data_IF_368631444879
#
_entry.id   IF_368631444879
#
_cell.length_a   1.000
_cell.length_b   1.000
_cell.length_c   1.000
_cell.angle_alpha   90.00
_cell.angle_beta   90.00
_cell.angle_gamma   90.00
#
_symmetry.space_group_name_H-M   'P 1'
#
loop_
_entity.id
_entity.type
_entity.pdbx_description
1 polymer ?
#
# COMPACT_ATOMS: atom_id res chain seq x y z
N UNK A 1 -16.21 27.48 12.28
CA UNK A 1 -16.36 27.72 11.02
C UNK A 1 -17.02 29.29 10.90
N UNK A 2 -16.96 30.19 10.16
CA UNK A 2 -17.16 31.30 9.79
C UNK A 2 -18.42 30.88 8.45
N UNK A 3 -19.57 30.54 8.90
CA UNK A 3 -20.21 30.67 7.80
C UNK A 3 -21.05 32.14 7.79
N UNK A 4 -20.68 32.47 6.48
CA UNK A 4 -21.48 34.07 6.00
C UNK A 4 -22.82 33.68 6.05
N UNK A 5 -23.19 34.49 7.37
CA UNK A 5 -24.93 34.70 7.95
C UNK A 5 -25.46 35.04 6.62
N UNK A 6 -26.65 34.34 6.25
CA UNK A 6 -27.62 34.90 5.75
C UNK A 6 -27.84 36.08 5.45
N UNK A 7 -27.84 37.27 4.26
CA UNK A 7 -27.84 38.65 4.51
C UNK A 7 -29.11 39.02 3.78
N UNK A 8 -29.58 39.91 3.98
CA UNK A 8 -31.32 40.42 3.50
C UNK A 8 -31.33 41.33 3.67
N UNK A 9 -31.72 42.04 2.06
CA UNK A 9 -32.06 43.72 1.53
C UNK A 9 -33.31 43.70 1.51
N UNK A 10 -33.63 44.53 2.39
CA UNK A 10 -35.40 45.19 2.52
C UNK A 10 -35.20 46.44 1.42
N UNK A 11 -35.96 46.28 0.61
CA UNK A 11 -36.27 47.59 0.05
C UNK A 11 -37.49 48.19 0.27
N UNK A 12 -37.67 49.11 0.99
CA UNK A 12 -39.08 50.34 1.03
C UNK A 12 -39.20 50.83 0.12
N UNK A 13 -40.27 50.98 -0.02
CA UNK A 13 -40.98 52.30 -1.12
C UNK A 13 -41.58 53.19 0.08
N UNK A 14 -41.08 54.39 -0.17
CA UNK A 14 -40.98 55.57 0.81
C UNK A 14 -42.35 56.26 0.19
N UNK A 15 -42.69 56.02 -0.98
CA UNK A 15 -43.35 56.94 -1.74
C UNK A 15 -43.19 58.53 -1.91
N UNK A 16 -44.01 59.41 -2.24
CA UNK A 16 -43.63 60.81 -2.25
C UNK A 16 -43.44 61.38 -0.86
N UNK A 17 -42.67 60.89 0.42
CA UNK A 17 -42.48 61.53 1.52
C UNK A 17 -41.03 62.54 1.87
N UNK A 18 -41.60 63.64 1.93
CA UNK A 18 -40.35 63.70 2.48
C UNK A 18 -39.11 63.57 3.01
N UNK A 19 -38.06 63.39 2.78
CA UNK A 19 -36.59 62.61 3.14
C UNK A 19 -36.35 62.78 4.66
N UNK A 20 -36.71 63.84 5.51
CA UNK A 20 -37.23 63.52 6.81
C UNK A 20 -38.01 62.36 7.48
N UNK A 21 -39.74 62.37 6.76
CA UNK A 21 -40.41 61.21 6.62
C UNK A 21 -40.05 59.87 6.58
N UNK A 22 -39.65 59.70 5.51
CA UNK A 22 -38.76 58.22 4.96
C UNK A 22 -38.23 57.74 5.34
N UNK A 23 -36.86 58.80 6.13
CA UNK A 23 -36.10 58.25 6.88
C UNK A 23 -37.17 57.99 8.16
N UNK A 24 -37.76 58.64 9.03
CA UNK A 24 -38.08 57.85 9.97
C UNK A 24 -39.39 57.33 9.98
N UNK A 25 -40.03 56.46 9.02
CA UNK A 25 -40.25 55.72 8.89
C UNK A 25 -39.53 54.11 8.17
N UNK A 26 -38.82 54.70 7.95
CA UNK A 26 -37.39 53.40 7.65
C UNK A 26 -37.15 52.92 9.02
N UNK A 27 -36.54 53.64 9.91
CA UNK A 27 -36.31 53.50 11.06
C UNK A 27 -37.38 52.72 12.23
N UNK A 28 -38.36 52.82 11.72
CA UNK A 28 -39.73 52.78 12.25
C UNK A 28 -40.21 51.04 11.90
N UNK A 29 -39.75 50.60 10.41
CA UNK A 29 -39.72 49.74 10.15
C UNK A 29 -38.69 48.44 10.44
N UNK A 30 -37.46 49.44 10.41
CA UNK A 30 -36.34 48.58 11.03
C UNK A 30 -36.54 48.22 12.22
N UNK A 31 -37.00 49.10 13.40
CA UNK A 31 -37.03 48.78 14.53
C UNK A 31 -38.28 47.21 14.65
N UNK A 32 -39.24 47.56 14.29
CA UNK A 32 -40.47 46.57 14.27
C UNK A 32 -39.74 45.17 13.57
N UNK A 33 -39.24 44.91 12.17
CA UNK A 33 -38.34 44.00 11.92
C UNK A 33 -37.13 43.08 12.46
N UNK A 34 -36.52 44.16 13.21
CA UNK A 34 -35.20 43.62 13.68
C UNK A 34 -35.69 42.39 14.17
N UNK A 35 -34.62 41.46 13.87
CA UNK A 35 -34.59 40.25 14.41
C UNK A 35 -33.62 40.07 15.78
N UNK A 36 -34.36 39.58 16.68
CA UNK A 36 -33.78 39.54 17.80
C UNK A 36 -33.14 38.32 18.44
N UNK A 37 -33.38 37.25 18.09
CA UNK A 37 -32.88 35.98 18.44
C UNK A 37 -31.04 36.05 17.77
N UNK A 38 -30.36 36.17 18.98
CA UNK A 38 -28.73 35.47 19.01
C UNK A 38 -28.71 34.36 19.32
N UNK A 39 -28.59 33.46 18.22
CA UNK A 39 -27.31 32.14 18.78
C UNK A 39 -25.81 32.11 19.61
N UNK A 40 -25.87 31.78 20.73
CA UNK A 40 -25.04 31.88 21.36
C UNK A 40 -24.09 30.16 21.51
N UNK A 41 -22.98 30.58 20.67
CA UNK A 41 -22.08 29.90 20.30
C UNK A 41 -21.34 29.30 21.35
N UNK A 42 -21.58 29.72 22.70
CA UNK A 42 -20.93 28.68 23.72
C UNK A 42 -21.73 28.62 24.78
N UNK A 43 -23.03 28.42 24.99
CA UNK A 43 -23.59 27.79 25.51
C UNK A 43 -25.22 27.27 24.78
N UNK A 44 -24.64 27.27 23.45
CA UNK A 44 -26.17 26.50 22.72
C UNK A 44 -27.66 27.13 23.10
N UNK A 45 -27.51 27.46 23.55
CA UNK A 45 -29.16 28.48 24.27
C UNK A 45 -29.35 29.28 23.36
N UNK A 46 -30.72 29.72 22.77
CA UNK A 46 -31.20 30.96 22.01
C UNK A 46 -31.43 31.88 23.05
N UNK A 47 -30.82 33.13 22.81
CA UNK A 47 -31.53 34.20 24.36
C UNK A 47 -31.89 35.59 23.35
N UNK A 48 -32.90 36.20 23.59
CA UNK A 48 -33.52 37.55 23.44
C UNK A 48 -32.58 38.21 24.14
N UNK A 49 -31.54 38.86 23.62
CA UNK A 49 -30.70 40.00 24.33
C UNK A 49 -30.62 41.21 23.68
N UNK A 50 -31.18 42.60 24.34
CA UNK A 50 -31.19 43.68 23.49
C UNK A 50 -30.48 44.45 23.17
N UNK A 51 -29.44 44.03 23.44
CA UNK A 51 -28.00 44.74 23.31
C UNK A 51 -26.73 44.07 22.21
N UNK A 52 -27.23 42.89 21.93
CA UNK A 52 -25.97 42.72 21.40
C UNK A 52 -26.38 43.04 19.29
N UNK A 53 -25.12 43.35 18.69
CA UNK A 53 -25.51 43.46 17.61
C UNK A 53 -25.43 42.03 16.89
N UNK A 54 -26.09 42.24 15.92
CA UNK A 54 -26.01 40.60 15.34
C UNK A 54 -25.92 40.51 13.97
N UNK A 55 -24.80 39.53 14.13
CA UNK A 55 -23.90 38.93 12.85
C UNK A 55 -24.77 39.07 11.48
N UNK A 56 -26.06 39.43 11.39
CA UNK A 56 -26.96 39.50 10.48
C UNK A 56 -27.58 40.93 10.26
N UNK A 57 -26.36 42.04 9.45
CA UNK A 57 -26.83 42.85 8.90
C UNK A 57 -27.50 43.22 7.69
N UNK A 58 -29.19 43.14 8.07
CA UNK A 58 -29.74 43.45 6.89
C UNK A 58 -29.88 44.77 6.95
N UNK A 59 -29.89 45.38 5.49
CA UNK A 59 -29.47 46.60 4.48
C UNK A 59 -31.21 46.91 4.17
N UNK A 60 -31.34 48.21 4.41
CA UNK A 60 -32.39 48.80 4.33
C UNK A 60 -31.99 49.84 3.42
N UNK A 61 -32.97 49.80 2.33
CA UNK A 61 -32.98 51.28 0.84
C UNK A 61 -34.39 51.44 0.96
N UNK A 62 -33.96 52.99 1.11
CA UNK A 62 -36.02 53.43 0.32
C UNK A 62 -35.31 53.69 -1.13
N UNK A 63 -36.50 53.22 -1.79
CA UNK A 63 -36.79 53.68 -2.84
C UNK A 63 -37.71 55.01 -3.16
N UNK A 64 -37.85 55.40 -3.92
CA UNK A 64 -38.98 56.58 -4.45
C UNK A 64 -39.07 56.70 -5.98
N UNK A 65 -40.72 56.46 -5.62
CA UNK A 65 -41.34 56.22 -7.54
C UNK A 65 -41.35 55.11 -8.42
N UNK A 66 -41.40 54.60 -8.86
CA UNK A 66 -41.38 53.37 -10.18
C UNK A 66 -42.02 51.84 -9.72
N UNK A 67 -43.44 51.79 -9.04
CA UNK A 67 -44.44 50.64 -9.58
C UNK A 67 -43.15 49.47 -8.99
N UNK A 68 -42.61 49.58 -8.06
CA UNK A 68 -42.20 48.21 -7.68
C UNK A 68 -42.30 48.40 -6.28
N UNK A 69 -43.02 46.86 -5.79
CA UNK A 69 -43.52 46.86 -4.38
C UNK A 69 -42.45 46.65 -3.37
N UNK A 70 -42.47 47.04 -2.22
CA UNK A 70 -41.70 46.64 -1.14
C UNK A 70 -41.51 45.11 -1.18
N UNK A 71 -39.51 45.04 -1.70
CA UNK A 71 -39.08 43.38 -2.00
C UNK A 71 -38.28 43.42 -0.84
N UNK A 72 -37.84 41.78 -0.56
CA UNK A 72 -36.96 41.45 0.06
C UNK A 72 -36.14 40.55 -0.89
N UNK A 73 -34.63 40.95 -0.76
CA UNK A 73 -33.88 40.26 -1.34
C UNK A 73 -32.90 39.37 -0.78
N UNK A 74 -33.07 37.94 -0.40
CA UNK A 74 -31.93 37.06 0.21
C UNK A 74 -30.58 37.01 -1.03
N UNK A 75 -29.78 37.57 -0.14
CA UNK A 75 -28.50 37.47 -0.51
C UNK A 75 -28.18 35.43 -0.41
N UNK A 76 -27.61 35.05 -0.87
CA UNK A 76 -27.42 33.61 -0.64
C UNK A 76 -26.46 33.51 0.08
N UNK A 77 -26.56 32.40 1.22
CA UNK A 77 -25.62 32.91 2.44
C UNK A 77 -24.62 31.68 1.54
N UNK A 78 -22.63 31.66 1.99
CA UNK A 78 -22.05 31.07 1.29
C UNK A 78 -22.71 29.25 1.44
N UNK A 79 -22.37 28.95 0.27
CA UNK A 79 -22.88 27.63 -0.52
C UNK A 79 -21.90 26.57 -0.04
N UNK A 80 -22.25 25.63 0.69
CA UNK A 80 -21.80 24.29 1.10
C UNK A 80 -20.89 24.03 0.08
N UNK A 81 -19.44 24.04 0.05
CA UNK A 81 -18.34 23.94 -1.03
C UNK A 81 -18.43 22.77 -0.73
N UNK A 82 -19.27 21.98 -1.66
CA UNK A 82 -19.75 20.50 -1.43
C UNK A 82 -18.51 19.75 -2.55
N UNK A 83 -17.11 20.35 -2.04
CA UNK A 83 -16.01 19.30 -3.36
C UNK A 83 -15.40 19.42 -2.02
N UNK A 84 -15.23 18.21 -1.05
CA UNK A 84 -14.58 17.67 -0.43
C UNK A 84 -13.40 17.22 -1.46
N UNK A 85 -13.72 16.53 -2.35
CA UNK A 85 -12.69 16.33 -3.69
C UNK A 85 -12.06 16.45 -3.89
N UNK A 86 -11.60 18.13 -3.90
CA UNK A 86 -10.16 18.76 -4.06
C UNK A 86 -9.50 18.20 -2.95
N UNK A 87 -9.89 18.27 -1.70
CA UNK A 87 -9.22 17.64 -0.22
C UNK A 87 -8.92 16.77 -0.45
N UNK A 88 -9.89 15.73 -0.56
CA UNK A 88 -9.13 14.12 -0.90
C UNK A 88 -8.32 14.33 -1.73
N UNK A 89 -7.93 14.69 -2.55
CA UNK A 89 -6.88 15.45 -3.70
C UNK A 89 -5.98 15.46 -3.70
N UNK A 90 -5.89 16.40 -2.71
CA UNK A 90 -4.61 17.37 -2.05
C UNK A 90 -4.02 16.16 -1.05
N UNK A 91 -4.81 15.53 -0.33
CA UNK A 91 -4.77 14.74 0.78
C UNK A 91 -3.74 13.39 -0.09
N UNK A 92 -4.56 13.07 -1.33
CA UNK A 92 -3.88 11.83 -2.08
C UNK A 92 -2.50 12.09 -2.73
N UNK A 93 -2.52 13.46 -3.01
CA UNK A 93 -1.35 13.59 -3.78
C UNK A 93 -0.37 14.14 -2.51
N UNK A 94 -0.30 14.30 -0.79
CA UNK A 94 0.74 14.53 -0.02
C UNK A 94 1.32 13.41 -0.21
N UNK A 95 0.33 12.03 0.53
CA UNK A 95 0.87 10.94 0.81
C UNK A 95 1.41 10.37 -0.42
N UNK A 96 1.18 10.23 -1.83
CA UNK A 96 2.13 9.85 -2.82
C UNK A 96 3.45 10.28 -2.86
N UNK A 97 3.42 11.68 -2.29
CA UNK A 97 4.88 12.52 -2.06
C UNK A 97 5.41 11.78 -0.65
N UNK A 98 5.30 11.83 0.25
CA UNK A 98 5.79 10.91 1.00
C UNK A 98 5.79 9.60 0.69
N UNK A 99 5.77 9.01 -0.24
CA UNK A 99 5.93 7.74 -0.49
C UNK A 99 5.24 6.42 0.07
N UNK A 100 4.26 6.92 0.94
CA UNK A 100 3.50 5.93 1.89
C UNK A 100 2.66 5.02 0.83
N UNK A 101 2.06 3.93 1.03
CA UNK A 101 1.39 3.58 0.43
C UNK A 101 0.06 3.46 0.09
N UNK A 102 -1.00 3.74 -1.14
CA UNK A 102 -2.12 3.85 -0.92
C UNK A 102 -2.89 2.87 0.01
N UNK A 103 -3.01 1.82 -0.02
CA UNK A 103 -2.92 0.39 0.47
C UNK A 103 -3.52 0.87 2.08
N UNK A 104 -2.51 1.92 2.65
CA UNK A 104 -2.58 2.45 4.01
C UNK A 104 -3.52 3.30 4.27
N UNK A 105 -4.71 4.32 3.32
CA UNK A 105 -5.07 4.59 3.01
C UNK A 105 -6.71 4.38 3.17
N UNK A 106 -6.94 3.75 2.03
CA UNK A 106 -8.15 2.79 1.66
C UNK A 106 -8.24 1.81 2.02
N UNK A 107 -8.79 2.21 3.70
CA UNK A 107 -9.42 1.14 4.44
C UNK A 107 -11.15 1.21 4.23
N UNK A 108 -11.56 1.29 2.96
CA UNK A 108 -12.91 1.01 2.50
C UNK A 108 -12.86 -0.34 2.08
N UNK A 109 -11.63 -0.62 1.72
CA UNK A 109 -11.41 -2.45 1.24
C UNK A 109 -10.79 -3.00 2.69
N UNK A 110 -12.24 -3.39 2.91
CA UNK A 110 -12.51 -4.14 4.66
C UNK A 110 -11.17 -5.03 4.59
N UNK A 111 -10.29 -4.64 5.73
CA UNK A 111 -9.05 -5.50 6.26
C UNK A 111 -9.30 -7.10 5.83
N UNK A 112 -8.72 -7.51 4.88
CA UNK A 112 -8.62 -8.98 4.70
C UNK A 112 -7.76 -9.80 5.07
N UNK A 113 -7.15 -9.19 6.52
CA UNK A 113 -6.60 -10.40 7.18
C UNK A 113 -6.74 -12.13 6.82
N UNK A 114 -6.12 -12.04 6.42
CA UNK A 114 -5.55 -14.01 5.59
C UNK A 114 -5.39 -13.74 3.87
N UNK A 115 -5.45 -13.34 3.30
CA UNK A 115 -5.39 -13.35 1.24
C UNK A 115 -3.68 -12.50 1.66
N UNK A 116 -2.69 -12.99 1.52
CA UNK A 116 -1.37 -12.78 1.24
C UNK A 116 -1.16 -12.04 -0.25
N UNK A 117 -2.33 -12.82 -1.09
CA UNK A 117 -2.51 -12.13 -2.90
C UNK A 117 -2.46 -10.54 -2.86
N UNK A 118 -2.61 -9.88 -1.35
CA UNK A 118 -2.19 -8.30 -1.56
C UNK A 118 -0.87 -7.74 -0.82
N UNK A 119 0.10 -8.42 -1.23
CA UNK A 119 1.42 -8.08 -1.53
C UNK A 119 1.48 -6.75 -2.40
N UNK A 120 1.18 -6.09 -2.60
CA UNK A 120 1.03 -4.88 -3.56
C UNK A 120 2.43 -4.52 -4.03
N UNK A 121 2.48 -4.57 -5.30
CA UNK A 121 3.69 -3.94 -5.66
C UNK A 121 4.23 -2.44 -4.91
N UNK A 122 3.65 -1.90 -4.36
CA UNK A 122 3.55 -0.72 -3.63
C UNK A 122 4.17 -1.25 -2.23
N UNK A 123 3.62 -1.77 -1.42
CA UNK A 123 4.09 -2.30 -0.19
C UNK A 123 5.86 -3.04 -0.67
N UNK A 124 6.22 -3.78 -2.01
CA UNK A 124 7.52 -3.99 -1.96
C UNK A 124 8.28 -2.83 -2.50
N UNK A 125 7.81 -1.84 -2.79
CA UNK A 125 8.39 -0.64 -3.44
C UNK A 125 8.76 0.37 -1.92
N UNK A 126 7.75 0.07 -1.12
CA UNK A 126 7.82 0.77 0.16
C UNK A 126 9.21 0.20 0.73
N UNK A 127 8.73 -1.50 1.23
CA UNK A 127 10.42 -2.15 1.67
C UNK A 127 11.05 -1.87 0.98
N UNK A 128 12.03 -1.69 0.11
CA UNK A 128 12.49 -1.23 -0.44
C UNK A 128 13.13 0.45 -0.25
N UNK A 129 12.50 1.18 -0.19
CA UNK A 129 12.47 2.86 0.22
C UNK A 129 13.00 2.50 1.77
N UNK A 130 12.47 1.59 2.83
CA UNK A 130 13.03 1.96 3.97
C UNK A 130 14.53 1.25 4.28
N UNK A 131 14.45 0.04 3.08
CA UNK A 131 15.62 -0.43 3.16
C UNK A 131 16.87 0.43 2.68
N UNK A 132 16.68 1.46 1.87
CA UNK A 132 17.57 2.38 1.40
C UNK A 132 17.96 3.51 2.46
N UNK A 133 16.61 3.76 3.33
CA UNK A 133 16.83 4.63 4.33
C UNK A 133 17.58 3.84 5.33
N UNK A 134 17.40 2.69 5.98
CA UNK A 134 18.37 1.69 7.19
C UNK A 134 19.52 2.38 6.27
N UNK A 135 19.73 1.50 5.31
CA UNK A 135 21.63 1.67 4.79
C UNK A 135 22.16 3.32 4.51
N UNK A 136 21.28 4.51 4.75
CA UNK A 136 21.45 5.89 5.22
C UNK A 136 21.98 5.76 6.80
N UNK A 137 21.46 5.21 7.43
CA UNK A 137 21.32 5.44 8.55
C UNK A 137 22.41 3.99 9.76
N UNK A 138 22.65 3.56 8.42
CA UNK A 138 23.63 2.73 9.22
C UNK A 138 24.55 3.37 8.88
N UNK A 139 24.94 3.82 8.17
CA UNK A 139 26.27 4.80 7.83
C UNK A 139 26.77 5.53 9.58
N UNK A 140 25.76 5.88 10.13
CA UNK A 140 25.90 6.43 11.75
C UNK A 140 26.42 5.48 12.40
N UNK A 141 25.84 4.38 12.35
CA UNK A 141 26.57 3.19 13.43
C UNK A 141 28.10 2.42 13.02
N UNK A 142 28.42 3.08 11.38
CA UNK A 142 30.13 3.26 11.09
C UNK A 142 30.65 4.13 11.51
N UNK A 143 30.29 5.03 11.88
CA UNK A 143 30.87 6.16 11.90
C UNK A 143 30.98 6.38 13.81
N UNK A 144 30.29 5.69 14.46
CA UNK A 144 30.41 5.67 15.70
C UNK A 144 31.46 4.07 16.42
N UNK A 145 30.75 3.41 15.27
CA UNK A 145 31.97 2.17 15.79
C UNK A 145 33.16 2.79 15.48
N UNK A 146 33.82 3.08 14.33
CA UNK A 146 34.52 3.54 14.29
C UNK A 146 35.65 4.00 15.28
N UNK A 147 35.09 5.57 15.73
CA UNK A 147 35.79 6.13 16.90
C UNK A 147 35.57 5.37 18.25
N UNK A 148 34.81 4.66 18.41
CA UNK A 148 34.53 3.39 19.75
C UNK A 148 35.92 2.70 19.32
N UNK A 149 36.12 1.89 18.62
CA UNK A 149 37.17 1.19 18.39
C UNK A 149 38.57 1.70 18.70
N UNK A 150 38.51 2.89 18.07
CA UNK A 150 40.03 3.81 17.64
C UNK A 150 40.31 3.67 19.42
N UNK A 151 39.37 4.78 19.76
CA UNK A 151 39.60 5.37 21.77
C UNK A 151 39.59 3.63 22.29
N UNK A 152 39.33 2.88 22.26
CA UNK A 152 39.88 1.68 23.08
C UNK A 152 40.94 0.69 22.92
N UNK A 153 41.62 1.34 21.59
CA UNK A 153 42.92 0.71 21.33
C UNK A 153 42.41 -0.42 21.08
N UNK A 154 41.12 -0.95 20.48
CA UNK A 154 41.57 -2.30 19.67
C UNK A 154 41.28 -2.49 18.32
N UNK A 155 41.42 -1.88 17.34
CA UNK A 155 42.02 -1.07 15.98
C UNK A 155 42.92 -0.44 15.82
N UNK A 156 43.30 -0.24 14.53
CA UNK A 156 43.61 0.87 13.79
C UNK A 156 42.78 2.03 12.64
N UNK A 157 42.86 2.52 12.34
CA UNK A 157 42.15 3.70 11.29
C UNK A 157 41.87 3.08 10.02
N UNK A 158 43.27 2.20 9.65
CA UNK A 158 43.71 1.12 8.57
C UNK A 158 43.14 0.43 8.37
N UNK A 159 42.88 -0.39 9.58
CA UNK A 159 42.53 -1.65 9.69
C UNK A 159 40.62 -1.56 9.58
N UNK A 160 40.07 -0.67 10.25
CA UNK A 160 38.83 -0.32 10.22
C UNK A 160 38.07 0.07 8.34
N UNK A 161 38.96 0.65 7.78
CA UNK A 161 38.59 0.84 6.04
C UNK A 161 38.49 -0.91 5.32
N UNK A 162 39.15 -1.68 6.37
CA UNK A 162 39.34 -2.83 5.27
C UNK A 162 37.64 -4.17 5.91
N UNK A 163 37.90 -3.84 7.21
CA UNK A 163 36.93 -4.32 8.01
C UNK A 163 35.23 -3.96 7.63
N UNK A 164 35.33 -2.47 7.58
CA UNK A 164 33.89 -1.62 7.40
C UNK A 164 32.94 -2.08 6.31
N UNK A 165 33.45 -3.19 5.04
CA UNK A 165 32.73 -3.25 3.82
C UNK A 165 32.63 -4.84 4.25
N UNK A 166 32.91 -5.40 4.92
CA UNK A 166 32.62 -6.76 5.74
C UNK A 166 31.27 -6.54 6.81
N UNK A 167 31.35 -5.55 7.64
CA UNK A 167 30.19 -5.70 8.45
C UNK A 167 28.84 -4.81 7.61
N UNK A 168 27.67 -6.17 7.94
CA UNK A 168 26.40 -5.61 7.89
C UNK A 168 25.36 -5.64 8.79
N UNK A 169 24.60 -4.23 9.28
CA UNK A 169 23.84 -4.72 10.31
C UNK A 169 22.13 -5.22 9.53
N UNK A 170 22.00 -5.95 10.37
CA UNK A 170 20.91 -6.68 10.30
C UNK A 170 20.04 -5.55 11.35
N UNK A 171 18.77 -5.44 10.57
CA UNK A 171 17.03 -4.30 11.25
C UNK A 171 16.10 -5.70 11.46
N UNK A 172 16.06 -5.62 12.63
CA UNK A 172 14.84 -6.44 12.83
C UNK A 172 13.58 -5.96 12.17
N UNK A 173 13.10 -6.96 11.59
CA UNK A 173 11.46 -6.92 10.90
C UNK A 173 10.73 -6.83 11.35
N UNK A 174 9.55 -6.65 11.13
CA UNK A 174 8.22 -7.41 11.99
C UNK A 174 7.89 -8.73 11.02
N UNK A 175 7.38 -9.87 12.32
CA UNK A 175 7.51 -10.63 12.12
C UNK A 175 6.54 -11.33 10.98
N UNK A 176 5.48 -10.71 11.42
CA UNK A 176 4.10 -11.14 11.12
C UNK A 176 4.18 -11.00 9.69
N UNK A 177 4.50 -9.84 8.93
CA UNK A 177 4.17 -9.84 7.21
C UNK A 177 5.34 -10.72 6.45
N UNK A 178 6.92 -10.94 7.27
CA UNK A 178 7.48 -11.87 6.53
C UNK A 178 7.14 -13.08 6.87
N UNK A 179 7.39 -13.66 7.70
CA UNK A 179 6.11 -15.32 8.30
C UNK A 179 4.91 -15.31 7.11
N UNK A 180 4.15 -14.75 7.20
CA UNK A 180 3.09 -14.35 5.71
C UNK A 180 3.17 -14.73 4.50
N UNK A 181 4.57 -14.16 4.04
CA UNK A 181 5.25 -14.16 2.78
C UNK A 181 5.83 -15.17 2.22
N UNK A 182 6.60 -15.96 3.20
CA UNK A 182 7.34 -16.90 3.39
C UNK A 182 6.66 -18.22 3.38
N UNK A 183 5.46 -18.24 4.29
CA UNK A 183 4.48 -18.98 3.88
C UNK A 183 4.09 -19.50 2.59
N UNK A 184 3.94 -17.90 1.98
CA UNK A 184 2.95 -18.35 0.43
C UNK A 184 3.74 -18.36 -0.53
N UNK A 185 5.28 -18.26 -0.28
CA UNK A 185 5.95 -18.41 -1.39
C UNK A 185 6.79 -20.36 -1.07
N UNK A 186 6.56 -20.83 -0.06
CA UNK A 186 6.74 -21.95 0.26
C UNK A 186 5.54 -22.85 -0.08
N UNK A 187 4.00 -22.06 -0.31
CA UNK A 187 2.64 -22.95 -0.97
C UNK A 187 3.13 -22.58 -2.52
N UNK A 188 3.45 -21.51 -2.80
CA UNK A 188 3.48 -21.67 -4.37
C UNK A 188 4.84 -22.31 -4.44
N UNK A 189 5.90 -22.95 -4.27
CA UNK A 189 7.09 -23.77 -4.35
C UNK A 189 6.54 -25.20 -4.34
N UNK A 190 5.29 -25.20 -3.31
CA UNK A 190 5.37 -26.63 -2.99
C UNK A 190 3.71 -27.04 -4.07
N UNK A 191 3.08 -26.24 -4.55
CA UNK A 191 2.19 -26.03 -5.74
C UNK A 191 2.67 -26.75 -7.15
N UNK A 192 4.02 -26.14 -7.48
CA UNK A 192 4.81 -25.95 -8.50
C UNK A 192 5.38 -27.54 -8.61
N UNK A 193 5.66 -28.09 -7.43
CA UNK A 193 6.47 -28.97 -6.96
C UNK A 193 5.75 -30.23 -7.47
N UNK A 194 4.04 -30.34 -6.96
CA UNK A 194 3.30 -30.95 -7.13
C UNK A 194 2.70 -31.47 -9.12
N UNK A 195 3.11 -30.03 -9.21
CA UNK A 195 2.80 -29.85 -10.74
C UNK A 195 3.27 -30.35 -12.02
N UNK A 196 4.92 -30.66 -11.27
CA UNK A 196 6.07 -31.26 -11.81
C UNK A 196 6.44 -32.83 -11.51
N UNK A 197 6.35 -33.12 -10.45
CA UNK A 197 6.26 -34.31 -9.59
C UNK A 197 6.06 -35.54 -10.93
N UNK A 198 5.16 -36.02 -11.66
CA UNK A 198 5.13 -36.72 -12.63
C UNK A 198 5.81 -36.54 -13.92
N UNK A 199 7.22 -35.50 -14.27
CA UNK A 199 8.40 -35.34 -14.98
C UNK A 199 8.95 -35.57 -14.36
N UNK A 200 9.31 -35.92 -13.26
CA UNK A 200 10.91 -36.42 -11.90
C UNK A 200 11.32 -37.85 -12.86
N UNK A 201 12.77 -37.26 -13.45
CA UNK A 201 13.43 -38.49 -13.81
C UNK A 201 12.98 -38.53 -15.29
N UNK A 202 12.20 -38.07 -15.71
CA UNK A 202 11.91 -37.98 -17.74
C UNK A 202 12.46 -36.25 -18.24
N UNK A 203 12.23 -34.93 -17.42
CA UNK A 203 12.88 -33.97 -18.04
C UNK A 203 13.10 -32.90 -16.92
N UNK A 204 13.34 -33.64 -15.82
CA UNK A 204 14.23 -32.90 -14.95
C UNK A 204 14.50 -33.84 -13.44
N UNK A 205 15.34 -33.14 -13.14
CA UNK A 205 16.17 -34.31 -11.99
C UNK A 205 15.92 -33.42 -11.06
N UNK A 206 16.14 -34.64 -10.12
CA UNK A 206 15.87 -34.46 -8.64
C UNK A 206 16.85 -32.76 -8.00
N UNK A 207 17.86 -32.73 -8.03
CA UNK A 207 18.82 -31.89 -7.95
C UNK A 207 18.48 -30.57 -8.54
N UNK A 208 17.94 -30.61 -9.54
CA UNK A 208 17.63 -28.95 -10.43
C UNK A 208 16.52 -29.08 -9.94
N UNK A 209 15.03 -29.85 -9.27
CA UNK A 209 13.90 -29.22 -8.74
C UNK A 209 14.28 -28.54 -7.10
N UNK A 210 15.17 -29.20 -6.72
CA UNK A 210 15.95 -28.41 -5.42
C UNK A 210 16.50 -27.06 -5.49
N UNK A 211 17.47 -26.93 -6.14
CA UNK A 211 17.67 -25.83 -6.31
C UNK A 211 16.99 -24.73 -6.92
N UNK A 212 15.82 -25.19 -8.37
CA UNK A 212 15.50 -24.09 -9.17
C UNK A 212 14.09 -23.68 -8.40
N UNK A 213 13.09 -24.69 -7.85
CA UNK A 213 11.93 -24.52 -7.93
C UNK A 213 12.14 -24.00 -6.06
N UNK A 214 12.63 -25.15 -5.31
CA UNK A 214 12.32 -24.67 -3.64
C UNK A 214 13.20 -23.81 -3.18
N UNK A 215 14.50 -23.17 -4.54
CA UNK A 215 15.03 -22.28 -4.04
C UNK A 215 16.38 -22.84 -3.18
N UNK A 216 16.80 -24.09 -2.34
CA UNK A 216 17.25 -24.12 -1.49
C UNK A 216 18.93 -24.19 -1.97
N UNK A 217 20.19 -23.98 -0.69
CA UNK A 217 21.56 -23.89 -1.25
C UNK A 217 21.91 -25.13 -1.39
N UNK A 218 23.46 -25.41 -1.81
CA UNK A 218 23.97 -26.40 -1.57
C UNK A 218 24.25 -27.26 -0.34
N UNK A 219 24.58 -26.33 0.74
CA UNK A 219 24.88 -26.82 1.89
C UNK A 219 22.95 -27.21 2.58
N UNK A 220 21.76 -26.34 2.32
CA UNK A 220 20.67 -26.65 2.81
C UNK A 220 20.32 -27.77 2.17
N UNK A 221 21.10 -28.60 0.88
CA UNK A 221 20.75 -29.60 0.35
C UNK A 221 21.21 -30.81 0.79
N UNK A 222 22.90 -30.49 1.23
CA UNK A 222 23.14 -31.84 1.78
C UNK A 222 22.91 -31.77 3.09
N UNK A 223 22.49 -30.84 3.67
CA UNK A 223 22.14 -30.85 5.83
C UNK A 223 20.57 -32.29 5.35
N UNK A 224 19.63 -31.36 4.91
CA UNK A 224 18.49 -32.05 4.28
C UNK A 224 18.93 -33.52 4.00
N UNK A 225 19.83 -33.87 2.79
CA UNK A 225 19.94 -35.46 2.88
C UNK A 225 20.76 -35.79 4.38
N UNK A 226 21.60 -35.55 4.39
CA UNK A 226 21.92 -36.16 6.15
C UNK A 226 20.60 -36.62 7.20
N UNK A 227 20.12 -35.21 7.29
CA UNK A 227 18.53 -35.47 7.88
C UNK A 227 17.89 -36.73 7.37
N UNK A 228 17.56 -36.70 6.71
CA UNK A 228 16.78 -37.74 6.06
C UNK A 228 17.16 -38.76 6.12
N UNK A 229 18.58 -38.91 6.12
CA UNK A 229 19.23 -40.75 6.38
C UNK A 229 18.81 -40.70 7.58
N UNK A 230 19.03 -39.73 8.55
CA UNK A 230 19.51 -40.46 9.82
C UNK A 230 18.00 -40.83 10.48
N UNK A 231 17.32 -39.93 9.68
CA UNK A 231 15.22 -40.15 10.39
C UNK A 231 14.77 -41.55 9.40
N UNK A 232 15.72 -41.96 8.48
CA UNK A 232 15.40 -43.25 7.86
C UNK A 232 15.74 -44.43 8.69
N UNK A 233 17.22 -44.17 9.47
CA UNK A 233 18.15 -44.81 10.31
C UNK A 233 17.48 -45.33 11.94
N UNK A 234 16.65 -44.17 12.50
CA UNK A 234 15.93 -43.49 13.69
C UNK A 234 14.59 -44.05 13.53
N UNK A 235 14.15 -44.64 12.36
CA UNK A 235 12.34 -45.04 11.75
C UNK A 235 12.29 -46.47 12.53
N UNK A 236 10.60 -46.37 13.30
CA UNK A 236 10.99 -48.10 13.71
C UNK A 236 10.34 -49.49 12.90
N UNK A 237 10.83 -50.60 12.58
CA UNK A 237 11.17 -51.36 12.18
C UNK A 237 10.27 -51.69 11.30
N UNK A 238 8.62 -51.46 12.03
CA UNK A 238 7.63 -51.64 11.10
C UNK A 238 7.21 -50.80 10.14
N UNK A 239 7.96 -49.51 10.10
CA UNK A 239 7.83 -48.85 8.70
C UNK A 239 8.85 -48.68 7.73
N UNK A 240 10.34 -49.59 7.96
CA UNK A 240 10.93 -49.52 7.09
C UNK A 240 10.61 -51.15 6.27
N UNK A 241 9.64 -52.06 6.64
CA UNK A 241 8.57 -53.31 5.54
C UNK A 241 7.85 -52.40 4.74
N UNK A 242 7.38 -51.38 5.01
CA UNK A 242 6.07 -50.70 4.39
C UNK A 242 6.89 -50.05 2.94
N UNK A 243 7.95 -49.38 2.89
CA UNK A 243 9.01 -48.90 1.64
C UNK A 243 9.12 -49.93 0.54
N UNK A 244 9.44 -51.20 1.06
CA UNK A 244 9.60 -52.47 0.39
C UNK A 244 8.40 -53.28 -0.68
N UNK A 245 6.85 -52.85 -0.36
CA UNK A 245 5.67 -52.92 -0.62
C UNK A 245 5.22 -51.66 -1.72
N UNK A 246 5.98 -51.07 -1.95
CA UNK A 246 5.19 -49.99 -2.79
C UNK A 246 4.93 -50.49 -4.34
N UNK A 247 3.69 -50.67 -4.27
CA UNK A 247 3.55 -51.33 -6.18
C UNK A 247 4.92 -50.28 -6.73
N UNK A 248 5.33 -51.18 -7.83
CA UNK A 248 6.05 -50.71 -8.99
C UNK A 248 5.49 -49.44 -9.68
N UNK A 249 6.32 -48.61 -9.72
CA UNK A 249 6.23 -47.25 -10.25
C UNK A 249 5.79 -47.42 -12.02
N UNK A 250 4.47 -47.41 -12.45
CA UNK A 250 4.61 -47.75 -13.69
C UNK A 250 5.62 -47.03 -14.74
N UNK A 251 5.96 -48.47 -15.30
CA UNK A 251 6.97 -48.40 -16.37
C UNK A 251 6.23 -47.32 -17.41
N UNK A 252 7.51 -46.54 -17.80
CA UNK A 252 7.06 -45.69 -19.01
C UNK A 252 6.69 -46.48 -20.41
N UNK A 253 5.31 -46.82 -20.87
CA UNK A 253 5.08 -47.08 -21.86
C UNK A 253 6.04 -46.68 -23.14
N UNK A 254 7.07 -48.14 -23.39
CA UNK A 254 7.80 -47.77 -24.66
C UNK A 254 7.05 -47.73 -25.81
N UNK A 255 7.36 -46.49 -26.30
CA UNK A 255 6.69 -46.19 -28.18
C UNK A 255 7.60 -47.10 -28.70
N UNK A 256 6.97 -48.21 -28.95
CA UNK A 256 7.35 -48.99 -30.38
C UNK A 256 7.47 -47.73 -31.43
N UNK A 257 8.68 -47.74 -32.22
CA UNK A 257 8.67 -46.51 -32.99
C UNK A 257 8.56 -47.53 -34.14
N UNK A 258 7.73 -46.76 -35.15
CA UNK A 258 7.12 -47.94 -36.33
C UNK A 258 8.81 -48.28 -37.32
N UNK A 259 9.17 -49.35 -37.87
CA UNK A 259 10.33 -49.79 -38.30
C UNK A 259 10.69 -48.76 -39.51
N UNK A 260 11.73 -47.70 -39.37
CA UNK A 260 12.12 -47.16 -40.70
C UNK A 260 12.48 -47.97 -41.88
N UNK A 261 12.01 -47.33 -42.75
CA UNK A 261 12.40 -48.11 -44.59
C UNK A 261 13.53 -47.83 -45.05
N UNK A 262 14.03 -49.49 -45.31
CA UNK A 262 15.35 -50.26 -45.68
C UNK A 262 15.81 -48.73 -47.10
N UNK A 263 16.98 -48.52 -46.53
CA UNK A 263 16.99 -47.17 -47.95
C UNK A 263 18.17 -48.38 -48.62
N UNK A 264 18.67 -48.22 -49.81
CA UNK A 264 19.40 -49.22 -50.95
C UNK A 264 20.63 -48.92 -50.60
N UNK A 265 21.39 -50.08 -50.81
CA UNK A 265 23.05 -50.52 -50.26
C UNK A 265 23.93 -50.05 -51.59
N UNK A 266 24.17 -48.45 -51.42
CA UNK A 266 25.59 -48.25 -52.44
C UNK A 266 26.35 -48.92 -52.07
N UNK A 267 27.19 -49.75 -53.48
CA UNK A 267 28.43 -50.43 -53.63
C UNK A 267 29.21 -49.43 -53.61
N UNK A 268 30.71 -49.61 -52.66
CA UNK A 268 31.57 -48.55 -52.69
C UNK A 268 32.90 -49.62 -53.39
N UNK A 269 33.63 -49.02 -54.87
CA UNK A 269 34.43 -49.70 -55.37
C UNK A 269 35.74 -49.98 -54.18
N UNK A 270 36.39 -51.70 -54.65
CA UNK A 270 37.70 -51.16 -54.16
C UNK A 270 38.69 -50.43 -54.74
N UNK A 271 39.95 -49.89 -53.82
CA UNK A 271 41.11 -49.36 -53.95
C UNK A 271 41.94 -50.53 -53.53
N UNK A 272 43.01 -50.91 -54.14
CA UNK A 272 44.27 -51.54 -53.78
C UNK A 272 44.96 -51.26 -53.69
N UNK A 273 46.19 -51.32 -52.57
CA UNK A 273 46.99 -50.77 -52.06
C UNK A 273 48.22 -52.07 -52.23
N UNK A 274 48.83 -51.93 -53.63
CA UNK A 274 50.50 -53.24 -52.92
C UNK A 274 51.16 -51.61 -52.68
N UNK A 275 52.32 -52.12 -52.03
CA UNK A 275 53.69 -51.69 -51.30
C UNK A 275 53.90 -50.55 -50.45
#
# INVERSE_FOLDING_TARGET
>A
IARAPERRIFYIDVGNLPKIKAEQYLREMMTKHKNRLVYDATTGEIRDDRKHMTMLEDFWLPRREGGKSTEITTLPGGQTLGEMDDVLYFQKALFRSLNVPTSRMESETGFSLGRASEISRDELKFNKFIGRLRARFSILFDEILEKQLVLKNVMTIEEWQEIKNRIRYDFQQDNHFTELKDSEILRERLQSLDSIQNYVGEYYSKEWIRKNILRMSDEDIEEMEEQIAQEKEDAPEDEKDMEQNAPPVPQPVTIVEPPKPEEPKEEKPKKDQEL
#
